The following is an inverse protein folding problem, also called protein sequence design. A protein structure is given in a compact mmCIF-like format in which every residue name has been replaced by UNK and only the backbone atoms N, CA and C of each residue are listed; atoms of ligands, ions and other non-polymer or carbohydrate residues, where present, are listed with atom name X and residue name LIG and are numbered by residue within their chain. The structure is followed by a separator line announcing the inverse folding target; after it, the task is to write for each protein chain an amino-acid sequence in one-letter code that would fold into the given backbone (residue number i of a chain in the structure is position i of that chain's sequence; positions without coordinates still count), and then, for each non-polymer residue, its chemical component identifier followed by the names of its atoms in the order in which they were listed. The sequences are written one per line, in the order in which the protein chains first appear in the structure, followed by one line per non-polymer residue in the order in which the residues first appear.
data_IF_887180391371
#
_entry.id   IF_887180391371
#
_cell.length_a   1.000
_cell.length_b   1.000
_cell.length_c   1.000
_cell.angle_alpha   90.00
_cell.angle_beta   90.00
_cell.angle_gamma   90.00
#
_symmetry.space_group_name_H-M   'P 1'
#
loop_
_entity.id
_entity.type
_entity.pdbx_description
1 polymer ?
#
# COMPACT_ATOMS: atom_id res chain seq x y z
N UNK A 1 20.70 34.80 12.29
CA UNK A 1 20.47 33.19 11.24
C UNK A 1 19.58 32.26 11.91
N UNK A 2 18.40 32.87 11.66
CA UNK A 2 16.74 31.44 12.00
C UNK A 2 17.11 30.00 10.99
N UNK A 3 17.85 29.37 12.46
CA UNK A 3 17.86 27.89 11.63
C UNK A 3 16.67 27.81 10.75
N UNK A 4 16.39 27.62 9.78
CA UNK A 4 16.07 26.47 8.58
C UNK A 4 16.08 25.37 9.48
N UNK A 5 14.80 25.08 9.66
CA UNK A 5 14.60 23.59 10.44
C UNK A 5 14.57 22.73 9.18
N UNK A 6 15.51 21.86 9.14
CA UNK A 6 15.19 20.79 7.89
C UNK A 6 14.42 20.06 8.22
N UNK A 7 13.90 19.91 6.72
CA UNK A 7 12.73 19.04 6.38
C UNK A 7 13.12 17.45 6.54
N UNK A 8 11.88 17.03 7.46
CA UNK A 8 12.16 15.27 7.80
C UNK A 8 12.06 14.96 6.09
N UNK A 9 12.85 13.20 6.61
CA UNK A 9 12.64 13.06 5.45
C UNK A 9 11.83 12.37 5.11
N UNK A 10 10.81 11.94 5.77
CA UNK A 10 9.31 11.70 5.19
C UNK A 10 8.67 12.92 4.52
N UNK A 11 8.52 13.91 5.52
CA UNK A 11 7.90 15.06 4.52
C UNK A 11 8.62 15.40 3.50
N UNK A 12 9.57 15.40 3.06
CA UNK A 12 10.40 15.61 1.41
C UNK A 12 9.99 14.54 0.64
N UNK A 13 9.88 13.33 1.05
CA UNK A 13 9.31 11.73 0.23
C UNK A 13 7.63 12.51 0.13
N UNK A 14 7.15 12.63 0.87
CA UNK A 14 5.68 13.21 0.69
C UNK A 14 5.40 14.80 -0.29
N UNK A 15 5.93 15.56 -0.53
CA UNK A 15 6.59 16.56 -1.06
C UNK A 15 6.36 16.52 -2.23
N UNK A 16 7.91 15.43 -2.43
CA UNK A 16 7.87 14.89 -3.78
C UNK A 16 7.56 14.31 -4.76
N UNK A 17 5.71 13.54 -3.76
CA UNK A 17 5.05 13.05 -4.16
C UNK A 17 3.54 13.28 -4.59
N UNK A 18 3.41 14.95 -4.19
CA UNK A 18 2.49 15.42 -3.61
C UNK A 18 0.87 15.31 -4.48
N UNK A 19 1.75 15.92 -5.98
CA UNK A 19 0.62 15.80 -7.33
C UNK A 19 -0.01 14.19 -7.73
N UNK A 20 1.06 13.09 -7.26
CA UNK A 20 0.67 11.83 -7.72
C UNK A 20 -0.53 11.10 -6.75
N UNK A 21 -0.44 11.54 -5.19
CA UNK A 21 -0.98 11.36 -3.92
C UNK A 21 -2.16 12.18 -4.57
N UNK A 22 -2.44 13.07 -4.85
CA UNK A 22 -3.13 14.19 -5.02
C UNK A 22 -4.42 13.41 -5.92
N UNK A 23 -3.47 12.70 -6.94
CA UNK A 23 -4.36 12.38 -8.09
C UNK A 23 -5.33 10.81 -7.56
N UNK A 24 -4.76 9.68 -6.31
CA UNK A 24 -5.54 9.10 -5.63
C UNK A 24 -7.08 9.32 -6.00
N UNK A 25 -7.05 10.23 -5.30
CA UNK A 25 -8.62 10.35 -4.33
C UNK A 25 -9.48 10.86 -5.69
N UNK A 26 -9.24 10.89 -7.13
CA UNK A 26 -9.62 11.26 -8.27
C UNK A 26 -9.97 10.09 -8.76
N UNK A 27 -9.32 8.79 -8.92
CA UNK A 27 -9.06 7.49 -9.08
C UNK A 27 -10.72 7.37 -9.01
N UNK A 28 -11.18 6.63 -10.58
CA UNK A 28 -12.86 6.21 -10.56
C UNK A 28 -12.94 5.40 -9.41
N UNK A 29 -12.37 4.43 -9.27
CA UNK A 29 -12.20 3.37 -8.24
C UNK A 29 -12.63 3.76 -6.97
N UNK A 30 -11.77 4.47 -6.63
CA UNK A 30 -11.32 5.09 -5.44
C UNK A 30 -13.14 6.14 -4.86
N UNK A 31 -13.25 6.93 -6.04
CA UNK A 31 -14.61 7.46 -5.86
C UNK A 31 -15.89 6.34 -6.06
N UNK A 32 -15.50 4.87 -6.88
CA UNK A 32 -16.49 4.39 -6.24
C UNK A 32 -16.43 3.36 -4.99
N UNK A 33 -15.57 3.78 -4.24
CA UNK A 33 -15.50 3.31 -2.80
C UNK A 33 -16.01 4.47 -1.59
N UNK A 34 -15.72 5.59 -2.08
CA UNK A 34 -16.18 6.72 -1.50
C UNK A 34 -17.76 6.74 -1.53
N UNK A 35 -18.21 6.72 -2.59
CA UNK A 35 -19.82 7.00 -2.88
C UNK A 35 -20.72 5.61 -2.82
N UNK A 36 -19.83 4.18 -2.34
CA UNK A 36 -20.82 3.47 -2.61
C UNK A 36 -21.29 2.74 -4.13
N UNK A 37 -20.58 3.20 -5.29
CA UNK A 37 -21.02 3.23 -6.42
C UNK A 37 -20.07 1.94 -7.45
N UNK A 38 -19.02 2.02 -6.52
CA UNK A 38 -17.80 0.90 -6.88
C UNK A 38 -18.91 -0.46 -7.90
N UNK A 39 -18.68 -0.93 -8.94
CA UNK A 39 -19.14 -1.91 -9.02
C UNK A 39 -17.94 -2.77 -8.91
N UNK A 40 -19.32 -4.66 -8.14
CA UNK A 40 -19.09 -5.56 -7.06
C UNK A 40 -18.16 -6.20 -8.59
N UNK A 41 -17.97 -6.29 -9.49
CA UNK A 41 -16.84 -7.10 -10.46
C UNK A 41 -15.71 -6.47 -10.43
N UNK A 42 -15.47 -4.87 -10.25
CA UNK A 42 -14.14 -4.40 -10.29
C UNK A 42 -13.64 -4.62 -8.65
N UNK A 43 -14.76 -4.45 -7.71
CA UNK A 43 -14.05 -4.61 -6.55
C UNK A 43 -13.17 -5.97 -5.93
N UNK A 44 -14.27 -7.28 -6.52
CA UNK A 44 -14.02 -8.51 -6.59
C UNK A 44 -12.56 -9.12 -7.47
N UNK A 45 -12.51 -8.44 -8.78
CA UNK A 45 -10.86 -8.51 -9.33
C UNK A 45 -9.91 -7.93 -8.99
N UNK A 46 -10.32 -6.93 -7.91
CA UNK A 46 -9.36 -5.90 -6.63
C UNK A 46 -9.00 -6.77 -5.92
N UNK A 47 -9.86 -7.13 -5.33
CA UNK A 47 -9.42 -8.19 -4.06
C UNK A 47 -9.14 -9.30 -4.64
N UNK A 48 -8.95 -9.95 -5.58
CA UNK A 48 -7.73 -11.20 -5.85
C UNK A 48 -6.47 -10.56 -6.37
N UNK A 49 -6.44 -9.55 -7.02
CA UNK A 49 -5.01 -9.05 -7.28
C UNK A 49 -4.30 -8.72 -6.39
N UNK A 50 -4.98 -7.91 -5.14
CA UNK A 50 -4.10 -7.25 -4.09
C UNK A 50 -3.93 -8.69 -2.86
N UNK A 51 -4.62 -9.69 -3.27
CA UNK A 51 -4.20 -11.30 -2.33
C UNK A 51 -3.35 -11.20 -2.72
N UNK A 52 -1.95 -11.52 -3.94
CA UNK A 52 -1.22 -12.06 -4.99
C UNK A 52 -0.17 -10.76 -4.67
N UNK A 53 -0.67 -9.32 -4.34
CA UNK A 53 0.00 -8.50 -4.26
C UNK A 53 0.63 -8.27 -3.04
N UNK A 54 -0.36 -8.84 -1.70
CA UNK A 54 -0.07 -9.01 0.06
C UNK A 54 1.17 -10.05 0.01
N UNK A 55 0.89 -11.25 -1.03
CA UNK A 55 1.90 -12.37 -0.80
C UNK A 55 2.96 -11.69 -0.96
N UNK A 56 3.45 -10.73 -2.18
CA UNK A 56 5.00 -10.44 -2.55
C UNK A 56 5.38 -9.19 -1.95
N UNK A 57 3.99 -8.50 -0.80
CA UNK A 57 4.74 -7.44 -0.38
C UNK A 57 4.77 -8.19 0.87
N UNK A 58 4.10 -9.16 1.80
CA UNK A 58 5.06 -10.14 2.66
C UNK A 58 6.27 -10.55 2.94
N UNK A 59 6.82 -10.67 1.49
CA UNK A 59 8.53 -11.21 1.06
C UNK A 59 9.25 -9.99 1.21
N UNK A 60 8.60 -8.90 0.54
CA UNK A 60 9.59 -7.32 1.07
C UNK A 60 9.60 -7.76 2.79
N UNK A 61 9.26 -7.95 3.61
CA UNK A 61 9.03 -7.67 4.95
C UNK A 61 10.58 -8.96 5.36
N UNK A 62 10.14 -9.53 4.52
CA UNK A 62 11.02 -10.87 4.95
C UNK A 62 12.30 -10.92 4.82
N UNK A 63 12.53 -10.26 3.84
CA UNK A 63 14.04 -9.52 3.18
C UNK A 63 14.56 -8.59 3.85
N UNK A 64 13.62 -7.86 4.53
CA UNK A 64 13.60 -6.72 5.42
C UNK A 64 14.24 -7.40 7.08
N UNK A 65 13.98 -8.54 7.54
CA UNK A 65 14.34 -9.24 8.15
C UNK A 65 16.02 -9.69 7.81
N UNK A 66 16.18 -10.16 6.73
CA UNK A 66 16.84 -10.71 6.44
C UNK A 66 18.60 -9.46 6.52
N UNK A 67 18.05 -8.01 6.08
CA UNK A 67 19.27 -7.26 5.96
C UNK A 67 18.52 -6.35 7.26
N UNK A 68 18.02 -6.97 8.16
CA UNK A 68 18.13 -6.10 9.59
C UNK A 68 19.30 -5.62 10.13
N UNK A 69 19.94 -4.70 10.51
CA UNK A 69 21.38 -4.54 11.53
C UNK A 69 20.79 -4.86 12.97
N UNK A 70 19.81 -4.41 13.16
CA UNK A 70 19.44 -4.52 15.11
C UNK A 70 18.34 -5.29 14.93
N UNK A 71 18.02 -5.65 15.96
CA UNK A 71 17.03 -6.58 16.92
C UNK A 71 15.68 -5.85 16.87
N UNK A 72 15.43 -4.65 16.98
CA UNK A 72 14.56 -3.58 16.30
C UNK A 72 13.87 -3.64 15.50
N UNK A 73 15.03 -3.23 14.50
CA UNK A 73 14.49 -3.69 12.69
C UNK A 73 14.02 -4.74 12.45
N UNK A 74 14.67 -5.39 13.21
CA UNK A 74 13.97 -6.67 12.69
C UNK A 74 12.84 -7.62 13.18
N UNK A 75 12.40 -6.95 14.70
CA UNK A 75 10.93 -7.28 15.06
C UNK A 75 10.20 -6.07 14.39
N UNK A 76 10.68 -5.24 14.36
CA UNK A 76 9.43 -4.49 13.24
C UNK A 76 8.81 -5.19 12.27
N UNK A 77 9.78 -5.14 11.58
CA UNK A 77 9.53 -6.43 10.31
C UNK A 77 8.81 -7.67 10.11
N UNK A 78 9.33 -8.32 11.37
CA UNK A 78 8.71 -9.27 11.53
C UNK A 78 7.58 -9.66 12.21
N UNK A 79 7.07 -7.94 12.80
CA UNK A 79 5.43 -7.51 13.79
C UNK A 79 4.31 -7.54 12.65
N UNK A 80 4.96 -6.94 11.50
CA UNK A 80 4.00 -6.68 9.81
C UNK A 80 4.03 -7.38 9.54
N UNK A 81 5.01 -8.56 9.24
CA UNK A 81 5.16 -10.24 8.53
C UNK A 81 3.47 -10.64 8.46
N UNK A 82 3.49 -10.54 10.30
CA UNK A 82 2.38 -11.65 10.82
C UNK A 82 0.99 -10.86 11.39
N UNK A 83 0.81 -9.45 11.16
CA UNK A 83 -0.27 -8.27 11.18
C UNK A 83 -0.59 -8.22 9.75
N UNK A 84 0.24 -8.50 8.50
CA UNK A 84 -0.37 -9.04 6.98
C UNK A 84 -0.91 -10.54 6.96
N UNK A 85 -0.64 -11.50 7.62
CA UNK A 85 -0.91 -12.25 7.30
C UNK A 85 -1.89 -13.09 8.44
N UNK A 86 -1.95 -12.28 9.31
CA UNK A 86 -3.03 -12.56 10.37
C UNK A 86 -4.66 -11.70 10.15
N UNK A 87 -3.78 -10.45 9.71
CA UNK A 87 -5.05 -9.08 9.82
C UNK A 87 -5.75 -8.96 8.50
N UNK A 88 -4.45 -8.49 7.71
CA UNK A 88 -5.34 -8.17 6.27
C UNK A 88 -5.59 -8.92 5.22
N UNK A 89 -5.08 -10.25 5.67
CA UNK A 89 -5.40 -11.91 4.95
C UNK A 89 -6.93 -12.12 5.38
N UNK A 90 -6.84 -12.22 6.63
CA UNK A 90 -8.38 -12.03 7.08
C UNK A 90 -9.28 -11.08 6.93
N UNK A 91 -9.10 -10.05 6.74
CA UNK A 91 -10.38 -8.95 6.03
C UNK A 91 -10.43 -9.30 4.20
N UNK A 92 -9.36 -9.85 3.45
CA UNK A 92 -9.64 -10.23 2.40
C UNK A 92 -10.06 -11.67 2.39
N UNK A 93 -9.70 -12.21 3.68
CA UNK A 93 -10.53 -14.13 3.29
C UNK A 93 -11.96 -13.77 3.74
N UNK A 94 -12.66 -12.54 4.42
CA UNK A 94 -13.68 -12.23 4.83
C UNK A 94 -14.22 -11.64 3.35
N UNK A 95 -13.94 -10.59 2.86
CA UNK A 95 -14.57 -10.56 1.24
C UNK A 95 -14.28 -11.91 0.44
N UNK A 96 -13.65 -12.40 0.05
CA UNK A 96 -13.20 -13.78 -0.69
C UNK A 96 -14.54 -15.18 -0.05
N UNK A 97 -14.66 -15.14 1.02
CA UNK A 97 -16.49 -15.62 1.34
C UNK A 97 -17.76 -14.94 1.04
N UNK A 98 -17.44 -13.55 0.98
CA UNK A 98 -18.36 -12.79 0.58
C UNK A 98 -19.10 -13.15 -1.12
N UNK A 99 -17.95 -13.09 -1.95
CA UNK A 99 -17.86 -13.39 -3.55
C UNK A 99 -17.45 -14.45 -3.85
N UNK A 100 -17.58 -15.59 -2.78
CA UNK A 100 -17.28 -16.71 -3.12
C UNK A 100 -16.03 -16.93 -3.71
N UNK A 101 -14.99 -16.82 -3.88
CA UNK A 101 -13.63 -16.66 -4.26
C UNK A 101 -13.27 -17.95 -4.01
N UNK A 102 -12.89 -19.00 -4.32
CA UNK A 102 -12.09 -20.00 -4.01
C UNK A 102 -10.43 -20.12 -4.22
N UNK A 103 -10.15 -20.58 -3.58
CA UNK A 103 -8.41 -20.58 -3.50
C UNK A 103 -8.17 -21.41 -5.39
N UNK A 104 -9.05 -22.47 -5.96
CA UNK A 104 -8.71 -22.65 -7.40
C UNK A 104 -8.46 -21.55 -8.08
N UNK A 105 -9.79 -20.58 -7.89
CA UNK A 105 -10.06 -19.63 -9.19
C UNK A 105 -8.73 -18.27 -8.56
N UNK A 106 -8.24 -18.18 -7.51
CA UNK A 106 -7.03 -17.60 -7.39
C UNK A 106 -5.78 -17.99 -7.98
N UNK A 107 -5.49 -18.97 -7.80
CA UNK A 107 -4.20 -20.12 -8.12
C UNK A 107 -4.43 -19.98 -9.67
N UNK A 108 -5.32 -19.94 -10.40
CA UNK A 108 -5.78 -19.94 -11.49
C UNK A 108 -5.82 -17.81 -12.33
N UNK A 109 -6.10 -17.09 -11.49
CA UNK A 109 -6.68 -15.62 -11.94
C UNK A 109 -5.02 -15.54 -12.52
N UNK A 110 -4.89 -15.08 -13.25
CA UNK A 110 -3.33 -14.51 -13.97
C UNK A 110 -3.19 -12.95 -13.38
N UNK A 111 -2.10 -12.92 -12.75
CA UNK A 111 -1.26 -11.59 -12.28
C UNK A 111 -1.41 -10.57 -13.10
N UNK A 112 -2.15 -9.13 -12.77
CA UNK A 112 -2.08 -8.42 -14.08
C UNK A 112 -0.64 -7.63 -14.20
N UNK A 113 -0.36 -7.35 -15.25
CA UNK A 113 0.85 -6.60 -15.19
C UNK A 113 1.47 -5.36 -14.43
N UNK A 114 0.37 -4.89 -14.06
CA UNK A 114 0.81 -3.22 -13.22
C UNK A 114 0.95 -3.94 -11.61
N UNK A 115 0.05 -5.02 -11.63
CA UNK A 115 0.69 -5.67 -10.23
C UNK A 115 1.91 -6.21 -10.16
N UNK A 116 2.32 -7.41 -11.15
CA UNK A 116 3.75 -7.67 -11.63
C UNK A 116 4.50 -6.79 -10.96
N UNK A 117 4.68 -5.80 -11.86
CA UNK A 117 5.75 -4.66 -12.18
C UNK A 117 5.82 -4.04 -10.67
N UNK A 118 4.75 -3.35 -9.92
CA UNK A 118 4.59 -3.18 -9.16
C UNK A 118 5.09 -4.02 -7.60
N UNK A 119 5.07 -5.14 -7.56
CA UNK A 119 5.78 -6.18 -6.63
C UNK A 119 7.20 -6.48 -7.38
N UNK A 120 7.64 -6.57 -8.26
CA UNK A 120 8.81 -7.10 -8.83
C UNK A 120 9.84 -5.74 -8.53
N UNK A 121 9.31 -4.50 -8.34
CA UNK A 121 10.12 -2.90 -8.39
C UNK A 121 10.34 -3.17 -6.95
N UNK A 122 9.16 -3.61 -6.06
CA UNK A 122 9.71 -3.61 -4.66
C UNK A 122 10.80 -4.64 -4.24
N UNK A 123 10.18 -5.59 -4.80
CA UNK A 123 11.43 -6.95 -4.39
C UNK A 123 12.92 -6.67 -4.86
N UNK A 124 13.38 -6.27 -5.63
CA UNK A 124 14.28 -5.14 -6.56
C UNK A 124 15.07 -4.66 -5.69
N UNK A 125 14.44 -3.47 -5.12
CA UNK A 125 15.00 -2.10 -3.84
C UNK A 125 15.31 -3.11 -2.38
N UNK A 126 14.02 -4.22 -2.47
CA UNK A 126 14.98 -5.01 -0.79
C UNK A 126 15.58 -5.43 -1.36
N UNK A 127 16.40 -6.19 -2.62
CA UNK A 127 17.10 -7.17 -2.70
C UNK A 127 18.94 -6.55 -2.99
N UNK A 128 18.57 -5.47 -3.30
CA UNK A 128 19.46 -4.61 -3.77
C UNK A 128 19.97 -3.07 -2.91
N UNK A 129 18.96 -2.83 -1.91
CA UNK A 129 18.65 -1.85 -0.52
C UNK A 129 19.03 -2.62 0.40
N UNK A 130 18.79 -1.52 1.57
CA UNK A 130 19.05 -2.08 3.11
C UNK A 130 17.29 -1.70 3.53
N UNK A 131 17.09 -1.41 5.06
CA UNK A 131 16.56 -1.11 5.73
C UNK A 131 15.90 0.02 5.49
N UNK A 132 16.54 1.40 5.54
CA UNK A 132 15.86 2.17 4.86
C UNK A 132 14.94 2.11 3.27
N UNK A 133 15.73 1.70 2.62
CA UNK A 133 15.18 2.10 1.15
C UNK A 133 13.61 0.86 0.98
N UNK A 134 14.13 -0.12 1.96
CA UNK A 134 12.58 -1.21 2.26
C UNK A 134 11.63 -0.39 2.58
N UNK A 135 11.93 0.36 3.97
CA UNK A 135 10.99 0.85 4.50
C UNK A 135 10.20 1.85 3.57
N UNK A 136 11.32 2.99 3.11
CA UNK A 136 10.39 3.81 1.73
C UNK A 136 9.71 3.24 0.92
N UNK A 137 10.08 1.79 0.21
CA UNK A 137 8.84 1.27 -0.52
C UNK A 137 7.82 0.46 0.18
N UNK A 138 7.62 0.44 1.00
CA UNK A 138 6.77 -0.24 2.08
C UNK A 138 5.68 0.90 2.61
N UNK A 139 6.20 2.03 2.81
CA UNK A 139 5.81 3.47 3.52
C UNK A 139 4.75 4.26 2.36
N UNK A 140 5.07 3.75 1.52
CA UNK A 140 4.14 4.19 0.24
C UNK A 140 3.21 3.71 0.11
N UNK A 141 2.84 2.39 0.26
CA UNK A 141 1.91 1.81 -0.28
C UNK A 141 1.10 1.74 1.01
N UNK A 142 1.69 1.70 2.69
CA UNK A 142 0.87 1.43 3.84
C UNK A 142 0.40 3.11 4.37
N UNK A 143 1.38 4.25 3.90
CA UNK A 143 0.59 5.22 4.51
C UNK A 143 -0.36 5.65 3.69
N UNK A 144 -0.41 5.78 1.96
CA UNK A 144 -1.17 6.14 0.88
C UNK A 144 -2.82 5.72 1.61
N UNK A 145 -2.96 4.12 1.58
CA UNK A 145 -3.92 3.77 2.25
C UNK A 145 -4.70 4.50 3.03
N UNK A 146 -4.00 4.46 4.13
CA UNK A 146 -4.64 5.24 5.37
C UNK A 146 -5.01 6.91 4.89
N UNK A 147 -4.15 7.36 3.99
CA UNK A 147 -4.40 9.11 3.54
C UNK A 147 -5.77 8.77 2.75
N UNK A 148 -6.18 7.88 1.72
CA UNK A 148 -7.01 7.67 0.93
C UNK A 148 -8.33 7.48 1.66
N UNK A 149 -8.21 6.18 2.76
CA UNK A 149 -9.34 6.44 3.76
C UNK A 149 -10.03 7.34 4.58
N UNK A 150 -8.75 8.43 5.28
CA UNK A 150 -9.20 9.79 5.35
C UNK A 150 -10.32 10.38 4.87
N UNK A 151 -9.67 10.50 3.88
CA UNK A 151 -10.10 11.65 2.36
C UNK A 151 -11.33 11.34 2.38
N UNK A 152 -11.63 9.86 2.07
CA UNK A 152 -12.56 9.17 2.21
C UNK A 152 -14.17 9.38 2.94
N UNK A 153 -13.47 9.69 4.00
CA UNK A 153 -14.45 9.73 5.51
C UNK A 153 -14.51 11.09 5.26
N UNK A 154 -13.77 12.50 5.22
CA UNK A 154 -13.63 13.52 5.14
C UNK A 154 -14.91 14.16 4.06
N UNK A 155 -14.50 13.83 3.43
CA UNK A 155 -16.08 14.22 2.09
C UNK A 155 -16.90 13.37 1.79
N UNK A 156 -17.19 12.28 2.58
CA UNK A 156 -17.98 11.24 2.76
C UNK A 156 -18.64 10.37 3.89
N UNK A 157 -19.15 11.21 5.11
CA UNK A 157 -18.96 10.87 6.50
C UNK A 157 -19.64 9.81 6.63
N UNK A 158 -20.77 9.24 5.91
CA UNK A 158 -21.54 8.32 5.78
C UNK A 158 -20.78 6.67 5.01
N UNK A 159 -19.33 6.89 4.60
CA UNK A 159 -18.74 6.02 4.11
C UNK A 159 -18.45 4.73 4.47
N UNK A 160 -17.74 5.14 5.92
CA UNK A 160 -17.79 3.85 6.28
C UNK A 160 -18.69 2.81 6.72
N UNK A 161 -20.07 3.44 6.76
CA UNK A 161 -21.41 2.60 7.38
C UNK A 161 -21.76 1.75 6.19
N UNK A 162 -21.27 1.89 4.80
CA UNK A 162 -21.91 1.02 3.30
C UNK A 162 -21.69 0.16 3.56
N UNK A 163 -22.62 -1.10 3.31
CA UNK A 163 -22.49 -2.68 3.51
C UNK A 163 -21.77 -3.11 2.88
N UNK A 164 -21.25 -3.22 1.33
CA UNK A 164 -20.21 -3.71 0.63
C UNK A 164 -18.73 -2.82 0.96
N UNK A 165 -18.69 -1.77 1.20
CA UNK A 165 -17.35 -0.64 1.20
C UNK A 165 -16.89 -0.53 2.53
N UNK A 166 -17.60 -0.32 3.54
CA UNK A 166 -17.95 0.58 4.81
C UNK A 166 -16.56 -0.23 5.21
N UNK A 167 -16.31 -1.52 5.57
CA UNK A 167 -15.40 -2.40 5.91
C UNK A 167 -13.98 -2.05 5.61
N UNK A 168 -14.06 -2.10 4.03
CA UNK A 168 -12.58 -1.75 3.46
C UNK A 168 -11.93 -0.13 3.87
N UNK A 169 -12.92 0.86 4.11
CA UNK A 169 -12.53 2.28 4.89
C UNK A 169 -12.38 2.10 6.26
N UNK A 170 -13.31 1.52 6.63
CA UNK A 170 -12.78 1.68 8.39
C UNK A 170 -11.50 0.67 8.52
N UNK A 171 -10.82 -0.15 7.65
CA UNK A 171 -9.64 -0.73 7.79
C UNK A 171 -8.52 -0.26 8.20
N UNK A 172 -8.51 1.20 7.29
CA UNK A 172 -7.45 1.49 6.75
C UNK A 172 -7.12 2.73 8.19
N UNK A 173 -8.34 3.13 8.26
CA UNK A 173 -8.52 4.34 9.93
C UNK A 173 -8.56 3.76 11.22
N UNK A 174 -8.65 2.43 10.96
CA UNK A 174 -8.58 1.81 12.86
C UNK A 174 -6.93 2.33 13.27
N UNK A 175 -6.89 2.55 15.22
CA UNK A 175 -5.77 3.03 15.57
C UNK A 175 -4.93 2.33 15.69
N UNK A 176 -5.12 1.00 15.38
CA UNK A 176 -4.04 -0.19 14.83
C UNK A 176 -3.12 0.43 13.84
N UNK A 177 -3.84 0.04 12.49
CA UNK A 177 -3.62 0.64 11.47
C UNK A 177 -2.58 2.14 11.49
N UNK A 178 -3.21 3.42 11.73
CA UNK A 178 -2.82 4.31 11.69
C UNK A 178 -1.62 4.35 12.74
N UNK A 179 -1.31 4.01 13.92
CA UNK A 179 -0.18 3.93 14.94
C UNK A 179 0.83 3.01 14.09
N UNK A 180 0.67 1.87 13.16
CA UNK A 180 1.51 1.06 12.68
C UNK A 180 2.20 2.20 11.63
N UNK A 181 1.12 3.07 10.98
CA UNK A 181 2.04 4.12 10.10
C UNK A 181 2.62 5.24 10.69
N UNK A 182 2.67 5.49 12.48
CA UNK A 182 3.50 6.31 12.67
C UNK A 182 4.96 5.48 13.29
N UNK A 183 4.35 4.51 13.38
CA UNK A 183 5.88 3.63 13.92
C UNK A 183 6.89 3.45 12.54
N UNK A 184 6.33 3.16 11.67
CA UNK A 184 7.01 3.38 10.15
C UNK A 184 7.51 4.55 10.06
N UNK A 185 7.10 5.64 9.67
CA UNK A 185 7.73 7.18 9.58
C UNK A 185 9.04 7.40 10.90
N UNK A 186 8.59 7.17 11.89
CA UNK A 186 9.36 7.42 13.21
C UNK A 186 10.66 6.31 13.09
N UNK A 187 10.54 5.16 12.54
CA UNK A 187 11.91 4.11 12.19
C UNK A 187 12.57 4.82 10.86
N UNK A 188 11.77 5.15 9.77
CA UNK A 188 12.15 5.63 8.66
C UNK A 188 13.38 7.16 9.02
N UNK A 189 12.71 7.80 9.96
CA UNK A 189 13.31 9.29 9.83
C UNK A 189 14.66 8.99 10.83
N UNK A 190 14.60 7.77 11.79
CA UNK A 190 15.75 7.52 12.88
C UNK A 190 16.57 7.02 11.53
N UNK A 191 16.67 5.63 10.24
CA UNK A 191 17.38 5.13 10.00
C UNK A 191 18.23 6.48 9.00
N UNK A 192 17.24 7.03 8.79
CA UNK A 192 18.11 8.26 7.45
C UNK A 192 18.63 9.96 8.12
N UNK A 193 18.61 9.71 9.54
CA UNK A 193 19.30 11.24 10.26
C UNK A 193 20.49 11.72 10.04
N UNK A 194 21.06 10.62 9.68
CA UNK A 194 22.39 10.98 8.48
C UNK A 194 23.09 10.93 7.19
N UNK A 195 21.79 10.59 6.61
CA UNK A 195 21.92 10.78 5.24
C UNK A 195 22.30 11.39 4.30
N UNK A 196 23.24 11.48 3.42
CA UNK A 196 23.37 12.42 2.57
C UNK A 196 22.59 12.67 1.64
N UNK A 197 22.57 14.09 0.63
CA UNK A 197 21.69 14.63 0.20
C UNK A 197 21.36 13.62 -1.08
N UNK A 198 22.66 12.85 -1.58
CA UNK A 198 22.43 11.59 -2.47
C UNK A 198 21.45 10.77 -2.38
N UNK A 199 21.77 10.21 -0.92
CA UNK A 199 20.95 8.89 -0.24
C UNK A 199 19.12 9.26 -0.26
N UNK A 200 19.04 10.67 0.34
CA UNK A 200 17.96 10.76 0.42
C UNK A 200 17.15 11.27 -1.01
N UNK A 201 17.83 11.73 -1.75
CA UNK A 201 17.39 11.77 -3.71
C UNK A 201 17.05 10.39 -4.20
N UNK A 202 17.87 9.02 -3.78
CA UNK A 202 17.59 7.72 -4.15
C UNK A 202 16.36 7.63 -3.04
N UNK A 203 16.04 7.53 -1.83
CA UNK A 203 14.22 7.39 -1.29
C UNK A 203 13.68 7.88 -2.05
N UNK A 204 13.52 8.98 -2.38
CA UNK A 204 12.82 10.24 -3.63
C UNK A 204 12.74 9.46 -4.49
N UNK A 205 13.38 8.59 -5.48
CA UNK A 205 13.46 8.20 -6.47
C UNK A 205 12.34 6.59 -6.33
N UNK A 206 13.01 6.50 -5.17
CA UNK A 206 11.70 4.50 -4.74
C UNK A 206 10.77 5.33 -4.23
N UNK A 207 10.51 6.07 -4.02
CA UNK A 207 9.18 6.89 -2.87
C UNK A 207 8.46 7.05 -4.35
N UNK A 208 9.06 7.50 -5.21
CA UNK A 208 7.79 8.22 -6.55
C UNK A 208 7.67 7.16 -7.60
N UNK A 209 8.57 6.14 -7.15
CA UNK A 209 8.55 5.15 -8.47
C UNK A 209 7.08 4.17 -7.61
N UNK A 210 6.76 3.64 -6.47
CA UNK A 210 6.01 3.05 -5.83
C UNK A 210 5.29 3.71 -5.93
N UNK A 211 5.27 5.25 -5.80
CA UNK A 211 3.56 6.53 -6.16
C UNK A 211 3.07 6.05 -7.02
N UNK A 212 4.14 6.25 -8.18
CA UNK A 212 3.24 5.67 -9.64
C UNK A 212 2.96 4.44 -9.24
N UNK A 213 3.13 3.34 -9.74
CA UNK A 213 2.80 2.16 -9.72
C UNK A 213 1.38 1.76 -8.23
N UNK A 214 1.76 2.61 -7.64
CA UNK A 214 0.30 2.89 -6.51
C UNK A 214 -1.14 3.15 -6.80
N UNK A 215 -0.62 4.60 -8.01
CA UNK A 215 -1.66 5.22 -9.02
C UNK A 215 -2.04 4.08 -9.89
N UNK A 216 -0.82 3.14 -11.12
CA UNK A 216 -1.02 2.39 -12.03
C UNK A 216 -2.48 0.87 -11.40
N UNK A 217 -1.89 1.02 -10.05
CA UNK A 217 -2.78 -0.63 -9.45
C UNK A 217 -4.32 0.10 -9.64
N UNK A 218 -4.51 1.03 -9.42
CA UNK A 218 -6.07 1.99 -9.00
C UNK A 218 -6.33 1.89 -10.37
N UNK A 219 -5.37 2.41 -11.61
CA UNK A 219 -5.95 2.00 -12.87
C UNK A 219 -6.67 0.96 -13.29
N UNK A 220 -5.52 -0.31 -13.05
CA UNK A 220 -6.11 -1.07 -13.38
C UNK A 220 -6.98 -1.87 -12.44
N UNK A 221 -7.24 -2.24 -11.45
CA UNK A 221 -8.76 -2.18 -10.59
C UNK A 221 -10.21 -1.59 -11.24
N UNK A 222 -9.60 -0.27 -11.67
CA UNK A 222 -11.02 0.62 -12.52
C UNK A 222 -11.09 -0.74 -13.45
N UNK A 223 -10.33 -0.79 -14.47
CA UNK A 223 -10.29 -1.35 -15.67
C UNK A 223 -11.29 -2.79 -15.71
N UNK A 224 -10.35 -3.57 -14.26
CA UNK A 224 -10.66 -4.85 -13.93
C UNK A 224 -12.40 -5.38 -14.29
N UNK A 225 -12.92 -5.66 -14.57
CA UNK A 225 -14.37 -6.37 -14.14
C UNK A 225 -15.02 -5.35 -15.36
N UNK A 226 -14.99 -4.66 -16.58
CA UNK A 226 -15.73 -3.77 -17.27
C UNK A 226 -15.20 -4.84 -19.15
N UNK A 227 -13.97 -5.30 -19.00
CA UNK A 227 -14.11 -6.01 -19.83
C UNK A 227 -14.52 -7.11 -19.76
N UNK A 228 -15.67 -7.97 -20.54
CA UNK A 228 -16.54 -8.57 -20.33
C UNK A 228 -15.62 -10.37 -20.51
N UNK A 229 -15.78 -10.65 -19.86
CA UNK A 229 -15.25 -12.27 -20.28
C UNK A 229 -13.44 -12.58 -20.31
N UNK A 230 -12.51 -12.78 -19.46
CA UNK A 230 -11.79 -13.88 -19.87
C UNK A 230 -12.59 -14.88 -20.90
N UNK A 231 -12.19 -14.78 -22.11
CA UNK A 231 -12.82 -15.84 -22.92
C UNK A 231 -12.32 -17.06 -22.05
N UNK A 232 -12.65 -18.08 -22.03
CA UNK A 232 -12.33 -19.34 -21.44
C UNK A 232 -11.55 -20.17 -22.49
#
# INVERSE_FOLDING_TARGET
PEGRQMMGTVDRLLKATEDIWASYHEKPFVQGLKYGTLDQKKFRSYIIQDYWYLMDYTKVFAIGVAKSKSVEVMKLFAKYIQAILDGEVNVHNGYMADFGITQEELDHTPIQQDNRSYTSYMLSVAYRGGEAEILTAIFSCAYSYEVIARKIVEECPSAPEHPMYGRWVRGYITPRYTGNNVILKDMLERLTKDYTEEQLRYLEEIFTACSRYEASFWDMADRFGTEGGVQA
#
